data_IF_803914367367
#
_entry.id   IF_803914367367
#
_cell.length_a   1.000
_cell.length_b   1.000
_cell.length_c   1.000
_cell.angle_alpha   90.00
_cell.angle_beta   90.00
_cell.angle_gamma   90.00
#
_symmetry.space_group_name_H-M   'P 1'
#
loop_
_entity.id
_entity.type
_entity.pdbx_description
1 polymer ?
#
# COMPACT_ATOMS: atom_id res chain seq x y z
N UNK A 1 30.45 13.75 -25.56
CA UNK A 1 29.16 13.91 -25.88
C UNK A 1 28.64 13.22 -26.99
N UNK A 2 27.71 12.74 -26.83
CA UNK A 2 26.79 11.80 -27.81
C UNK A 2 25.97 11.99 -28.68
N UNK A 3 26.17 11.36 -29.73
CA UNK A 3 24.99 11.41 -30.83
C UNK A 3 24.41 9.95 -30.71
N UNK A 4 23.17 10.16 -30.99
CA UNK A 4 22.01 8.90 -31.53
C UNK A 4 21.62 9.10 -32.65
N UNK A 5 22.56 8.04 -33.61
CA UNK A 5 21.57 7.65 -34.80
C UNK A 5 20.39 6.58 -34.93
N UNK A 6 19.34 7.03 -35.38
CA UNK A 6 18.13 6.19 -35.16
C UNK A 6 17.32 6.22 -36.80
N UNK A 7 16.89 5.03 -36.98
CA UNK A 7 15.93 4.74 -38.50
C UNK A 7 15.77 3.47 -38.86
N UNK A 8 15.27 3.36 -39.92
CA UNK A 8 15.00 1.66 -40.05
C UNK A 8 15.97 0.45 -40.49
N UNK A 9 16.17 -0.28 -40.46
CA UNK A 9 16.91 -1.08 -40.77
C UNK A 9 17.14 -0.67 -43.00
N UNK A 10 18.59 -0.83 -43.02
CA UNK A 10 19.32 -0.74 -44.25
C UNK A 10 19.08 0.92 -44.86
N UNK A 11 18.40 1.74 -43.85
CA UNK A 11 19.00 3.41 -44.31
C UNK A 11 19.75 4.28 -44.44
N UNK A 12 21.40 2.96 -43.85
CA UNK A 12 22.73 3.72 -44.07
C UNK A 12 23.03 3.90 -42.76
N UNK A 13 22.37 4.10 -41.97
CA UNK A 13 22.79 4.07 -40.03
C UNK A 13 24.23 4.31 -40.07
N UNK A 14 24.59 2.69 -39.95
CA UNK A 14 26.10 2.15 -39.52
C UNK A 14 26.98 3.38 -40.73
N UNK A 15 27.04 2.99 -42.00
CA UNK A 15 27.49 3.52 -42.88
C UNK A 15 27.78 4.80 -42.70
N UNK A 16 26.73 6.11 -42.44
CA UNK A 16 26.67 6.97 -41.88
C UNK A 16 27.67 7.41 -40.51
N UNK A 17 27.12 6.57 -39.84
CA UNK A 17 27.96 6.46 -38.37
C UNK A 17 29.99 5.87 -38.69
N UNK A 18 30.01 5.32 -39.32
CA UNK A 18 31.55 5.17 -39.91
C UNK A 18 31.80 6.26 -40.42
N UNK A 19 31.29 7.21 -41.80
CA UNK A 19 32.10 8.31 -42.27
C UNK A 19 32.06 9.29 -41.25
N UNK A 20 31.30 9.67 -40.36
CA UNK A 20 30.98 10.82 -39.05
C UNK A 20 32.22 10.21 -38.12
N UNK A 21 32.45 9.09 -37.79
CA UNK A 21 33.81 9.04 -37.36
C UNK A 21 34.99 9.41 -38.08
N UNK A 22 35.32 8.38 -39.10
CA UNK A 22 36.45 8.97 -39.76
C UNK A 22 36.08 8.24 -41.06
N UNK A 23 36.20 9.05 -42.20
CA UNK A 23 35.35 9.09 -43.21
C UNK A 23 36.91 8.47 -44.59
N UNK A 24 37.82 7.91 -43.74
CA UNK A 24 39.47 7.31 -44.45
C UNK A 24 38.85 6.18 -45.19
N UNK A 25 39.24 5.73 -46.21
CA UNK A 25 38.88 4.60 -47.30
C UNK A 25 39.02 3.76 -45.91
N UNK A 26 39.92 3.24 -46.24
CA UNK A 26 40.36 2.33 -45.12
C UNK A 26 39.10 1.28 -44.26
N UNK A 27 39.16 2.78 -43.09
CA UNK A 27 37.96 2.42 -42.07
C UNK A 27 36.47 2.44 -42.83
N UNK A 28 36.06 2.49 -43.93
CA UNK A 28 34.99 3.17 -43.87
C UNK A 28 34.32 1.64 -45.24
N UNK A 29 35.91 1.03 -45.61
CA UNK A 29 35.49 -0.50 -46.18
C UNK A 29 35.87 -1.95 -45.89
N UNK A 30 37.42 -1.53 -45.14
CA UNK A 30 38.28 -2.86 -44.90
C UNK A 30 37.83 -2.93 -43.53
N UNK A 31 37.78 -1.70 -42.67
CA UNK A 31 37.48 -1.82 -40.98
C UNK A 31 36.96 -0.96 -40.24
N UNK A 32 35.14 -1.23 -40.80
CA UNK A 32 34.34 -0.44 -40.59
C UNK A 32 34.09 -0.44 -38.89
N UNK A 33 33.78 0.72 -38.04
CA UNK A 33 33.82 0.66 -36.83
C UNK A 33 32.18 -0.26 -36.56
N UNK A 34 31.36 0.14 -37.08
CA UNK A 34 29.96 -0.52 -37.60
C UNK A 34 29.63 -0.91 -38.61
N UNK A 35 29.86 -2.86 -38.66
CA UNK A 35 29.33 -3.36 -39.82
C UNK A 35 28.05 -3.09 -40.57
N UNK A 36 28.37 -2.35 -41.34
CA UNK A 36 27.31 -2.75 -42.90
C UNK A 36 26.54 -3.45 -43.52
N UNK A 37 25.31 -3.62 -43.63
CA UNK A 37 24.57 -5.02 -44.36
C UNK A 37 24.98 -4.96 -45.59
N UNK A 38 25.72 -6.17 -45.93
CA UNK A 38 25.77 -6.75 -46.97
C UNK A 38 24.60 -6.97 -47.46
N UNK A 39 23.70 -7.35 -48.37
CA UNK A 39 22.88 -8.10 -49.45
C UNK A 39 21.96 -7.85 -48.56
N UNK A 40 20.96 -6.96 -48.00
CA UNK A 40 19.64 -6.19 -47.81
C UNK A 40 19.17 -7.46 -46.50
N UNK A 41 20.24 -7.70 -45.97
CA UNK A 41 19.80 -8.47 -44.49
C UNK A 41 20.55 -7.09 -43.32
N UNK A 42 19.63 -7.36 -42.18
CA UNK A 42 20.21 -6.60 -41.09
C UNK A 42 21.13 -7.08 -40.69
N UNK A 43 22.27 -6.27 -39.96
CA UNK A 43 23.84 -7.01 -38.99
C UNK A 43 23.52 -6.43 -37.90
N UNK A 44 22.89 -5.22 -37.82
CA UNK A 44 23.11 -4.41 -36.12
C UNK A 44 22.25 -5.06 -35.52
N UNK A 45 22.54 -6.00 -34.94
CA UNK A 45 21.84 -6.94 -33.80
C UNK A 45 21.74 -6.41 -32.53
N UNK A 46 22.87 -5.35 -32.25
CA UNK A 46 23.36 -4.98 -30.76
C UNK A 46 23.67 -3.42 -30.96
N UNK A 47 23.40 -2.62 -30.05
CA UNK A 47 23.74 -1.12 -29.91
C UNK A 47 25.40 -1.22 -29.58
N UNK A 48 25.84 -0.18 -30.48
CA UNK A 48 27.41 -0.29 -30.77
C UNK A 48 27.82 1.11 -30.80
N UNK A 49 28.73 1.64 -29.47
CA UNK A 49 29.29 3.01 -29.28
C UNK A 49 30.53 2.83 -29.68
N UNK A 50 30.78 4.28 -30.26
CA UNK A 50 31.97 4.36 -30.60
C UNK A 50 32.58 5.63 -29.76
N UNK A 51 33.39 6.04 -28.88
CA UNK A 51 33.95 7.04 -28.63
C UNK A 51 35.33 7.49 -29.64
N UNK A 52 35.29 9.08 -29.95
CA UNK A 52 36.62 9.00 -31.01
C UNK A 52 37.02 10.80 -30.57
N UNK A 53 38.14 11.42 -30.59
CA UNK A 53 39.07 11.96 -30.93
C UNK A 53 38.39 12.89 -32.28
N UNK A 54 37.82 14.04 -32.48
CA UNK A 54 38.08 14.70 -33.72
C UNK A 54 38.57 16.02 -33.45
N UNK A 55 39.98 16.20 -34.37
CA UNK A 55 40.13 17.42 -34.47
C UNK A 55 39.50 18.20 -35.44
N UNK A 56 39.05 19.58 -34.85
CA UNK A 56 38.37 20.69 -36.11
C UNK A 56 38.94 22.01 -35.17
N UNK A 57 40.37 21.94 -36.14
CA UNK A 57 41.41 23.32 -36.04
C UNK A 57 41.98 23.05 -35.05
N UNK A 58 42.16 23.85 -33.97
CA UNK A 58 43.20 24.05 -32.73
C UNK A 58 42.35 22.95 -31.90
N UNK A 59 41.14 22.77 -31.56
CA UNK A 59 40.20 22.49 -30.13
C UNK A 59 39.93 20.72 -31.36
N UNK A 60 40.43 20.12 -29.63
CA UNK A 60 40.46 18.80 -29.53
C UNK A 60 38.58 18.21 -29.47
N UNK A 61 37.56 17.78 -30.01
CA UNK A 61 36.08 17.31 -29.64
C UNK A 61 36.55 15.34 -29.26
N UNK A 62 35.27 15.17 -28.40
CA UNK A 62 34.98 13.49 -28.32
C UNK A 62 33.77 13.76 -28.32
N UNK A 63 33.65 13.14 -29.72
CA UNK A 63 31.61 12.54 -30.23
C UNK A 63 31.79 10.81 -29.44
N UNK A 64 31.08 10.55 -29.22
CA UNK A 64 30.42 9.63 -28.73
C UNK A 64 29.43 8.94 -30.09
N UNK A 65 29.67 8.41 -30.98
CA UNK A 65 28.56 7.69 -31.63
C UNK A 65 27.89 6.60 -31.60
N UNK A 66 26.40 6.66 -31.21
CA UNK A 66 25.48 5.41 -30.60
C UNK A 66 24.77 5.22 -32.08
N UNK A 67 25.27 3.67 -32.32
CA UNK A 67 24.54 3.04 -33.33
C UNK A 67 23.29 2.27 -32.65
N UNK A 68 21.99 2.32 -33.37
CA UNK A 68 21.07 1.81 -32.87
C UNK A 68 20.62 0.22 -33.58
N UNK A 69 20.02 -0.69 -33.08
CA UNK A 69 19.58 -1.71 -33.75
C UNK A 69 17.84 -0.89 -34.81
N UNK A 70 17.87 -1.20 -35.94
CA UNK A 70 16.50 -1.65 -36.16
C UNK A 70 15.26 -1.79 -35.39
N UNK A 71 13.87 -1.41 -35.05
CA UNK A 71 13.12 -1.59 -33.58
C UNK A 71 11.82 -2.64 -35.26
N UNK A 72 11.43 -3.11 -34.61
CA UNK A 72 10.17 -4.07 -35.16
C UNK A 72 10.73 -5.61 -35.88
N UNK A 73 11.63 -6.15 -35.19
CA UNK A 73 11.59 -7.88 -35.59
C UNK A 73 10.76 -8.91 -35.17
N UNK A 74 10.43 -8.68 -33.28
CA UNK A 74 10.05 -9.36 -32.72
C UNK A 74 9.79 -8.70 -31.45
N UNK A 75 8.57 -9.14 -30.54
CA UNK A 75 8.85 -8.32 -29.12
C UNK A 75 9.63 -8.74 -28.30
N UNK A 76 10.16 -10.07 -28.80
CA UNK A 76 11.44 -10.04 -27.63
C UNK A 76 12.68 -9.66 -28.28
N UNK A 77 13.32 -9.43 -29.31
CA UNK A 77 14.11 -8.65 -29.86
C UNK A 77 13.83 -7.12 -30.20
N UNK A 78 12.84 -6.61 -29.57
CA UNK A 78 12.55 -5.56 -29.71
C UNK A 78 12.55 -4.60 -28.31
N UNK A 79 11.89 -5.78 -27.38
CA UNK A 79 12.18 -5.26 -26.08
C UNK A 79 13.77 -5.44 -24.99
N UNK A 80 14.69 -6.17 -25.80
CA UNK A 80 16.15 -6.50 -25.72
C UNK A 80 17.06 -5.18 -26.35
N UNK A 81 17.07 -4.63 -27.55
CA UNK A 81 17.28 -4.09 -28.11
C UNK A 81 16.89 -2.54 -27.26
N UNK A 82 15.52 -2.09 -26.97
CA UNK A 82 15.44 -0.95 -25.98
C UNK A 82 15.53 -1.18 -24.61
N UNK A 83 15.86 -1.82 -23.92
CA UNK A 83 16.82 -2.53 -23.02
C UNK A 83 18.46 -1.65 -23.11
N UNK A 84 19.08 -2.52 -24.07
CA UNK A 84 20.39 -2.14 -24.22
C UNK A 84 20.54 -0.74 -24.51
N UNK A 85 19.60 0.08 -25.38
CA UNK A 85 19.54 1.29 -25.99
C UNK A 85 19.53 2.45 -24.41
N UNK A 86 18.56 1.98 -23.70
CA UNK A 86 18.26 2.86 -22.37
C UNK A 86 19.52 2.30 -21.54
N UNK A 87 20.00 1.63 -21.36
CA UNK A 87 21.23 1.27 -20.52
C UNK A 87 22.68 2.17 -20.80
N UNK A 88 22.76 1.78 -22.55
CA UNK A 88 23.66 2.98 -22.87
C UNK A 88 23.51 4.05 -22.44
N UNK A 89 21.79 4.86 -22.97
CA UNK A 89 22.00 6.56 -22.88
C UNK A 89 21.96 7.28 -21.35
N UNK A 90 21.79 5.61 -20.29
CA UNK A 90 21.77 6.04 -19.08
C UNK A 90 23.50 6.00 -18.29
N UNK A 91 23.91 5.54 -19.40
CA UNK A 91 25.37 5.49 -19.22
C UNK A 91 26.07 7.16 -19.46
N UNK A 92 25.52 7.67 -20.23
CA UNK A 92 25.44 9.08 -21.20
C UNK A 92 25.29 10.46 -20.09
N UNK A 93 26.29 11.28 -20.08
CA UNK A 93 26.17 12.26 -19.34
C UNK A 93 25.22 13.34 -19.61
N UNK A 94 24.94 13.19 -21.43
CA UNK A 94 24.01 13.77 -22.19
C UNK A 94 24.14 13.59 -23.46
N UNK A 95 22.87 13.55 -24.45
CA UNK A 95 22.83 13.60 -25.72
C UNK A 95 22.81 14.86 -26.56
N UNK A 96 23.57 15.24 -27.51
CA UNK A 96 23.68 16.68 -27.79
C UNK A 96 22.42 16.41 -29.72
N UNK A 97 22.62 15.50 -30.29
CA UNK A 97 21.50 15.36 -30.81
C UNK A 97 20.65 13.62 -31.42
N UNK A 98 19.61 13.82 -32.01
CA UNK A 98 18.83 12.43 -32.58
C UNK A 98 19.08 12.36 -34.01
N UNK A 99 19.96 11.78 -34.17
CA UNK A 99 20.33 11.64 -36.03
C UNK A 99 18.94 10.70 -36.37
N UNK A 100 18.12 11.51 -37.20
CA UNK A 100 17.18 10.46 -37.75
C UNK A 100 18.20 10.14 -39.52
N UNK A 101 18.51 9.00 -39.92
CA UNK A 101 19.00 8.63 -41.22
C UNK A 101 17.87 8.06 -41.92
N UNK A 102 18.15 8.50 -43.09
CA UNK A 102 17.02 8.10 -43.89
C UNK A 102 17.78 8.24 -45.80
N UNK A 103 17.64 7.29 -46.30
CA UNK A 103 18.06 7.08 -47.64
C UNK A 103 17.13 7.84 -48.33
N UNK A 104 17.82 8.72 -49.33
CA UNK A 104 17.68 9.11 -50.15
C UNK A 104 16.50 9.18 -51.41
N UNK A 105 15.26 9.99 -50.86
CA UNK A 105 14.29 9.35 -51.73
C UNK A 105 13.38 7.76 -51.69
N UNK A 106 13.60 7.56 -50.42
CA UNK A 106 12.88 6.28 -49.94
C UNK A 106 11.71 6.69 -49.09
N UNK A 107 11.01 5.76 -49.26
CA UNK A 107 9.53 6.23 -48.49
C UNK A 107 9.96 6.07 -46.74
N UNK A 108 9.27 6.54 -46.52
CA UNK A 108 9.17 6.75 -44.59
C UNK A 108 8.10 5.13 -44.86
N UNK A 109 8.41 3.95 -44.54
CA UNK A 109 7.38 3.01 -43.98
C UNK A 109 7.35 3.05 -42.72
N UNK A 110 6.17 2.39 -42.58
CA UNK A 110 5.40 1.74 -40.92
C UNK A 110 6.54 1.09 -40.07
N UNK A 111 7.13 0.64 -40.47
CA UNK A 111 8.39 0.42 -39.61
C UNK A 111 9.52 1.76 -38.99
N UNK A 112 9.56 2.72 -39.90
CA UNK A 112 10.42 3.89 -39.59
C UNK A 112 9.50 4.75 -38.65
N UNK A 113 8.14 5.18 -38.81
CA UNK A 113 7.18 5.54 -38.18
C UNK A 113 7.00 5.38 -36.86
N UNK A 114 7.02 4.03 -36.33
CA UNK A 114 6.96 3.63 -35.37
C UNK A 114 8.47 3.64 -34.96
N UNK A 115 9.28 3.58 -35.04
CA UNK A 115 10.53 4.02 -35.04
C UNK A 115 10.88 5.44 -34.15
N UNK A 116 10.12 6.68 -34.80
CA UNK A 116 9.94 7.53 -34.79
C UNK A 116 9.30 7.83 -33.49
N UNK A 117 8.18 7.63 -33.25
CA UNK A 117 7.02 7.15 -32.44
C UNK A 117 7.60 6.71 -31.06
N UNK A 118 8.28 6.11 -30.99
CA UNK A 118 8.94 5.48 -29.68
C UNK A 118 10.25 6.21 -29.67
N UNK A 119 10.99 6.55 -29.92
CA UNK A 119 11.68 7.63 -29.46
C UNK A 119 11.38 8.72 -29.25
N UNK A 120 10.55 9.32 -30.25
CA UNK A 120 10.07 10.80 -29.33
C UNK A 120 9.14 10.89 -27.99
N UNK A 121 8.68 9.22 -27.90
CA UNK A 121 8.40 9.08 -26.46
C UNK A 121 9.25 9.10 -25.88
N UNK A 122 10.32 8.38 -25.93
CA UNK A 122 11.47 7.99 -24.84
C UNK A 122 12.08 9.01 -24.34
N UNK A 123 12.66 10.43 -25.40
CA UNK A 123 13.40 11.25 -25.49
C UNK A 123 12.44 12.96 -25.79
N UNK A 124 11.56 13.40 -25.16
CA UNK A 124 10.91 14.19 -25.57
C UNK A 124 11.59 15.40 -26.01
N UNK A 125 12.48 15.81 -25.21
CA UNK A 125 13.58 16.91 -24.84
C UNK A 125 14.74 17.04 -26.01
N UNK A 126 14.90 15.52 -26.99
CA UNK A 126 15.60 15.76 -27.87
C UNK A 126 14.97 16.32 -28.94
N UNK A 127 13.61 15.25 -29.15
CA UNK A 127 12.75 15.41 -30.22
C UNK A 127 12.42 16.95 -30.07
N UNK A 128 12.23 17.77 -29.44
CA UNK A 128 11.81 19.02 -28.89
C UNK A 128 12.76 20.23 -30.00
N UNK A 129 13.92 20.14 -29.80
CA UNK A 129 15.33 20.79 -30.26
C UNK A 129 16.17 20.13 -30.95
N UNK A 130 16.61 19.15 -30.14
CA UNK A 130 18.12 18.86 -31.33
C UNK A 130 17.93 17.44 -32.47
N UNK A 131 17.02 17.43 -32.99
CA UNK A 131 16.29 16.71 -34.33
C UNK A 131 17.53 17.04 -35.02
N UNK A 132 18.27 16.09 -36.25
CA UNK A 132 19.13 16.46 -37.41
C UNK A 132 18.13 15.41 -38.27
N UNK A 133 18.59 15.57 -39.88
CA UNK A 133 17.60 14.59 -40.64
C UNK A 133 19.18 14.48 -41.72
N UNK A 134 19.53 13.43 -42.05
CA UNK A 134 20.57 13.10 -42.85
C UNK A 134 20.22 12.35 -43.84
N UNK A 135 20.29 12.65 -45.17
CA UNK A 135 19.41 11.95 -46.25
C UNK A 135 21.05 11.30 -46.49
N UNK A 136 20.50 9.76 -46.39
CA UNK A 136 21.80 9.18 -47.51
C UNK A 136 21.76 8.79 -48.73
N UNK A 137 22.66 8.38 -48.99
CA UNK A 137 22.97 8.08 -50.56
C UNK A 137 22.49 8.79 -51.41
N UNK A 138 22.86 10.32 -51.18
CA UNK A 138 22.81 11.18 -52.07
C UNK A 138 24.29 11.94 -52.95
N UNK A 139 24.54 10.77 -54.05
CA UNK A 139 25.94 10.83 -54.51
C UNK A 139 25.14 12.43 -55.32
N UNK A 140 26.54 12.91 -56.06
CA UNK A 140 26.72 14.12 -56.35
C UNK A 140 27.96 13.84 -57.52
N UNK A 141 27.77 13.30 -58.11
CA UNK A 141 28.59 12.79 -59.70
C UNK A 141 27.51 13.71 -60.33
N UNK A 142 27.94 13.67 -61.66
CA UNK A 142 27.52 13.94 -62.87
C UNK A 142 26.36 13.61 -63.87
N UNK A 143 27.09 11.64 -63.14
CA UNK A 143 25.56 11.05 -64.07
C UNK A 143 24.24 10.71 -62.55
N UNK A 144 24.51 10.29 -61.57
CA UNK A 144 23.20 11.03 -60.32
C UNK A 144 22.90 11.96 -60.41
N UNK A 145 22.81 13.13 -61.23
CA UNK A 145 22.22 14.64 -61.13
C UNK A 145 21.64 14.51 -62.51
N UNK A 146 21.77 14.30 -63.67
CA UNK A 146 21.52 13.55 -64.91
C UNK A 146 20.48 12.59 -64.65
N UNK A 147 20.71 11.35 -63.96
CA UNK A 147 19.55 10.95 -63.59
C UNK A 147 18.33 10.95 -62.64
N UNK A 148 18.91 12.39 -61.74
CA UNK A 148 18.05 13.03 -60.90
C UNK A 148 16.78 13.67 -61.94
N UNK A 149 17.14 14.39 -63.11
CA UNK A 149 17.07 15.03 -63.61
C UNK A 149 15.83 14.89 -64.75
N UNK A 150 16.40 13.05 -65.35
CA UNK A 150 15.51 12.43 -65.93
C UNK A 150 14.34 11.63 -65.82
N UNK A 151 13.91 11.23 -64.20
CA UNK A 151 13.59 10.57 -63.54
C UNK A 151 12.53 12.12 -62.95
N UNK A 152 12.73 13.47 -63.44
CA UNK A 152 12.13 14.75 -62.47
C UNK A 152 12.17 14.76 -61.18
N UNK A 153 12.87 14.19 -60.76
CA UNK A 153 13.08 13.84 -59.13
C UNK A 153 13.50 15.37 -58.76
N UNK A 154 12.44 15.70 -57.60
CA UNK A 154 12.32 17.53 -57.31
C UNK A 154 12.65 17.36 -55.97
N UNK A 155 14.27 17.63 -55.52
CA UNK A 155 15.49 17.66 -54.41
C UNK A 155 14.36 18.41 -53.32
N UNK A 156 14.32 19.43 -53.82
CA UNK A 156 12.81 20.11 -52.45
C UNK A 156 12.24 19.53 -52.07
N UNK A 157 10.89 18.94 -53.05
CA UNK A 157 9.87 18.51 -52.55
C UNK A 157 10.24 17.25 -51.52
N UNK A 158 10.93 16.81 -52.09
CA UNK A 158 11.84 15.52 -50.95
C UNK A 158 12.38 16.04 -49.83
N UNK A 159 12.78 17.17 -49.58
CA UNK A 159 13.38 17.58 -48.23
C UNK A 159 12.06 18.17 -47.20
N UNK A 160 11.08 18.97 -47.91
CA UNK A 160 9.37 19.28 -47.52
C UNK A 160 9.16 17.88 -46.98
N UNK A 161 8.44 17.23 -48.02
CA UNK A 161 8.23 16.08 -47.65
C UNK A 161 8.78 14.95 -46.70
N UNK A 162 9.99 14.93 -46.48
CA UNK A 162 10.49 14.34 -45.02
C UNK A 162 10.23 15.27 -44.13
N UNK A 163 10.66 16.04 -43.76
CA UNK A 163 10.32 17.18 -42.39
C UNK A 163 8.62 17.03 -42.69
N UNK A 164 7.50 17.07 -43.17
CA UNK A 164 6.37 16.92 -42.85
C UNK A 164 5.62 15.70 -42.33
N UNK A 165 6.77 14.76 -43.19
CA UNK A 165 6.37 13.21 -42.81
C UNK A 165 6.99 13.27 -40.98
N UNK A 166 7.94 13.74 -41.10
CA UNK A 166 8.44 13.51 -39.40
C UNK A 166 7.72 14.27 -38.20
N UNK A 167 7.55 15.38 -38.50
CA UNK A 167 6.37 15.71 -38.11
C UNK A 167 5.47 15.34 -37.67
N UNK A 168 4.70 14.64 -38.60
CA UNK A 168 3.61 13.72 -38.42
C UNK A 168 4.12 12.86 -37.61
N UNK A 169 4.91 11.87 -37.57
CA UNK A 169 5.13 10.84 -37.04
C UNK A 169 5.72 10.85 -35.56
N UNK A 170 5.88 11.83 -35.15
CA UNK A 170 6.60 12.22 -33.69
C UNK A 170 5.51 13.15 -32.92
N UNK A 171 3.87 12.60 -33.09
CA UNK A 171 3.18 13.36 -32.46
C UNK A 171 2.70 15.10 -32.42
N UNK A 172 3.39 15.09 -33.65
CA UNK A 172 3.32 17.24 -33.30
C UNK A 172 4.89 17.63 -32.40
N UNK A 173 5.70 16.73 -32.15
CA UNK A 173 7.05 16.79 -30.66
C UNK A 173 7.82 18.07 -31.45
N UNK A 174 8.14 17.29 -32.69
CA UNK A 174 9.03 18.34 -33.91
C UNK A 174 8.04 19.72 -34.07
N UNK A 175 8.28 20.72 -33.24
CA UNK A 175 7.51 22.23 -33.39
C UNK A 175 8.34 23.33 -34.14
N UNK A 176 9.53 22.71 -34.97
CA UNK A 176 10.68 23.49 -35.76
C UNK A 176 11.03 23.31 -36.54
N UNK A 177 11.62 23.68 -37.72
CA UNK A 177 11.98 22.77 -38.91
C UNK A 177 13.37 22.08 -38.61
N UNK A 178 13.82 21.13 -38.32
CA UNK A 178 14.92 20.41 -37.97
C UNK A 178 16.01 20.60 -39.05
N UNK A 179 17.15 20.63 -38.67
CA UNK A 179 18.41 20.60 -39.90
C UNK A 179 18.48 19.42 -40.94
N UNK A 180 18.19 19.56 -42.12
CA UNK A 180 18.33 18.89 -42.85
C UNK A 180 19.82 19.02 -44.02
N UNK A 181 20.32 17.35 -44.02
CA UNK A 181 21.82 17.35 -44.74
C UNK A 181 21.64 16.02 -45.67
N UNK A 182 22.22 16.23 -46.61
CA UNK A 182 22.47 15.47 -47.56
C UNK A 182 23.91 14.85 -47.86
N UNK A 183 24.04 13.66 -48.26
CA UNK A 183 25.10 13.12 -48.23
C UNK A 183 25.85 11.47 -48.80
N UNK A 184 26.55 11.59 -49.57
CA UNK A 184 27.03 10.43 -49.92
C UNK A 184 28.35 9.74 -48.84
N UNK A 185 27.91 8.47 -48.04
CA UNK A 185 28.28 8.09 -47.01
C UNK A 185 29.81 7.03 -47.97
N UNK A 186 29.73 6.63 -49.19
CA UNK A 186 30.70 6.27 -50.08
C UNK A 186 30.50 6.76 -50.99
N UNK A 187 31.65 7.93 -50.98
CA UNK A 187 31.66 8.50 -52.68
C UNK A 187 32.62 7.84 -53.14
N UNK A 188 32.37 7.35 -54.73
CA UNK A 188 33.28 7.18 -55.55
C UNK A 188 34.78 8.05 -56.39
N UNK A 189 34.56 9.27 -56.31
CA UNK A 189 35.52 9.97 -56.61
C UNK A 189 36.39 11.18 -56.02
N UNK A 190 36.99 11.85 -56.12
CA UNK A 190 37.61 12.72 -55.83
C UNK A 190 36.55 13.87 -55.21
N UNK A 191 35.89 14.75 -56.13
CA UNK A 191 35.07 15.54 -56.12
C UNK A 191 33.59 15.26 -55.49
N UNK A 192 33.03 14.14 -54.96
CA UNK A 192 32.34 13.43 -54.29
C UNK A 192 32.84 13.34 -53.00
N UNK A 193 33.98 12.75 -52.64
CA UNK A 193 34.71 12.75 -51.27
C UNK A 193 34.78 13.98 -50.93
N UNK A 194 35.23 15.23 -51.47
CA UNK A 194 35.28 16.72 -51.19
C UNK A 194 34.36 17.31 -50.58
N UNK A 195 33.01 16.97 -51.61
CA UNK A 195 31.40 17.29 -50.93
C UNK A 195 31.26 16.64 -49.81
N UNK A 196 31.01 15.32 -49.69
CA UNK A 196 30.77 14.64 -48.59
C UNK A 196 31.75 15.22 -47.47
N UNK A 197 32.63 15.25 -47.46
CA UNK A 197 34.15 15.95 -46.47
C UNK A 197 33.60 16.74 -45.71
N UNK A 198 33.55 18.13 -46.83
CA UNK A 198 32.55 19.56 -46.27
C UNK A 198 30.90 19.56 -45.41
N UNK A 199 30.06 18.23 -46.51
CA UNK A 199 29.01 18.66 -45.48
C UNK A 199 29.05 17.66 -44.41
N UNK A 200 29.82 16.65 -43.57
CA UNK A 200 30.60 15.73 -42.77
C UNK A 200 30.81 17.13 -41.99
N UNK A 201 31.82 17.99 -41.89
CA UNK A 201 31.99 19.05 -41.90
C UNK A 201 30.61 20.24 -40.68
N UNK A 202 30.07 20.09 -41.89
CA UNK A 202 28.92 21.17 -41.67
C UNK A 202 28.02 20.16 -40.38
N UNK A 203 27.85 18.73 -40.69
CA UNK A 203 27.02 18.30 -39.85
C UNK A 203 27.62 18.38 -38.11
N UNK A 204 28.73 17.81 -38.22
CA UNK A 204 29.46 18.10 -36.96
C UNK A 204 30.29 19.19 -36.14
N UNK A 205 29.84 20.34 -37.39
CA UNK A 205 30.29 21.99 -36.97
C UNK A 205 28.17 21.92 -36.02
N UNK A 206 27.30 21.41 -36.50
CA UNK A 206 26.28 22.08 -36.23
C UNK A 206 25.94 21.17 -35.10
N UNK A 207 25.86 19.66 -34.67
CA UNK A 207 26.13 18.82 -33.70
C UNK A 207 26.65 19.16 -32.47
N UNK A 208 27.59 20.58 -32.56
CA UNK A 208 28.51 21.14 -31.70
C UNK A 208 27.91 22.13 -31.06
N UNK A 209 27.50 22.79 -32.04
CA UNK A 209 26.04 24.04 -31.48
C UNK A 209 25.43 23.71 -30.85
N UNK A 210 24.84 22.23 -30.49
CA UNK A 210 23.54 22.14 -29.97
C UNK A 210 23.53 21.84 -28.57
N UNK A 211 22.54 22.80 -27.76
CA UNK A 211 23.09 22.00 -26.22
C UNK A 211 22.78 20.74 -25.72
N UNK A 212 23.44 20.23 -25.21
CA UNK A 212 23.18 18.62 -24.45
C UNK A 212 21.69 18.56 -23.49
N UNK A 213 21.46 17.22 -24.50
CA UNK A 213 20.01 17.41 -23.24
C UNK A 213 20.38 16.42 -22.49
N UNK A 214 19.89 16.31 -21.25
CA UNK A 214 20.27 15.16 -19.93
C UNK A 214 19.70 13.83 -20.03
N UNK A 215 20.36 12.87 -20.08
CA UNK A 215 19.36 11.14 -20.19
C UNK A 215 20.05 10.48 -19.14
N UNK A 216 19.46 10.79 -17.44
CA UNK A 216 19.27 10.21 -16.48
C UNK A 216 18.59 9.25 -16.38
N UNK A 217 18.20 7.95 -15.93
CA UNK A 217 17.04 7.74 -15.81
C UNK A 217 16.21 7.29 -15.99
N UNK A 218 16.51 7.12 -17.50
CA UNK A 218 15.45 6.91 -18.57
C UNK A 218 14.81 5.74 -18.41
N UNK A 219 13.30 5.34 -18.69
CA UNK A 219 12.75 4.38 -18.15
C UNK A 219 12.69 3.74 -19.65
N UNK A 220 12.17 1.96 -19.47
CA UNK A 220 11.87 1.28 -21.01
C UNK A 220 10.15 1.79 -21.09
N UNK A 221 10.11 2.26 -22.73
CA UNK A 221 9.10 2.46 -22.71
C UNK A 221 8.33 1.15 -23.15
N UNK A 222 7.11 0.82 -22.70
CA UNK A 222 6.51 -0.55 -23.07
C UNK A 222 6.33 -0.71 -24.52
N UNK A 223 6.12 -2.09 -24.87
CA UNK A 223 5.76 -2.38 -25.96
C UNK A 223 4.34 -2.31 -26.28
N UNK A 224 3.72 -2.55 -27.25
CA UNK A 224 2.37 -3.43 -27.25
C UNK A 224 1.85 -4.36 -27.06
N UNK A 225 2.51 -5.41 -27.09
CA UNK A 225 2.42 -6.82 -26.61
C UNK A 225 2.81 -6.95 -24.98
N UNK A 226 3.42 -5.70 -24.34
CA UNK A 226 3.51 -5.94 -22.55
C UNK A 226 2.25 -5.21 -21.96
N UNK A 227 1.96 -4.14 -22.87
CA UNK A 227 0.65 -3.24 -22.94
C UNK A 227 -0.77 -4.74 -22.81
N UNK A 228 -0.89 -5.64 -23.65
CA UNK A 228 -1.80 -6.28 -24.03
C UNK A 228 -2.19 -7.12 -22.69
N UNK A 229 -0.63 -7.93 -22.36
CA UNK A 229 -0.17 -8.84 -20.87
C UNK A 229 -0.85 -7.59 -19.73
N UNK A 230 -0.06 -6.73 -19.60
CA UNK A 230 -0.33 -5.42 -18.42
C UNK A 230 -1.45 -5.93 -18.42
N UNK A 231 -2.46 -5.49 -19.31
CA UNK A 231 -3.89 -5.37 -19.49
C UNK A 231 -4.59 -6.39 -18.82
N UNK A 232 -4.14 -7.53 -19.02
CA UNK A 232 -5.00 -8.77 -18.82
C UNK A 232 -4.36 -9.15 -17.28
N UNK A 233 -3.43 -8.89 -16.78
CA UNK A 233 -3.12 -8.72 -15.53
C UNK A 233 -3.87 -7.76 -14.83
N UNK A 234 -3.88 -6.79 -15.37
CA UNK A 234 -4.33 -5.64 -14.44
C UNK A 234 -6.05 -6.23 -13.89
N UNK A 235 -6.69 -6.45 -15.75
CA UNK A 235 -7.88 -7.26 -14.63
C UNK A 235 -8.17 -8.61 -13.86
N UNK A 236 -7.02 -9.45 -13.80
CA UNK A 236 -7.09 -9.83 -12.76
C UNK A 236 -7.04 -9.75 -11.55
N UNK A 237 -5.93 -8.56 -11.54
CA UNK A 237 -5.34 -7.89 -9.96
C UNK A 237 -6.80 -6.90 -9.67
N UNK A 238 -7.28 -6.22 -10.56
CA UNK A 238 -8.50 -5.58 -10.12
C UNK A 238 -9.96 -6.74 -9.13
N UNK A 239 -9.99 -7.85 -10.30
CA UNK A 239 -10.72 -8.94 -8.95
C UNK A 239 -10.48 -9.28 -7.88
N UNK A 240 -8.67 -9.60 -8.11
CA UNK A 240 -8.52 -10.27 -6.21
C UNK A 240 -8.80 -8.78 -5.04
N UNK A 241 -8.32 -7.91 -6.22
CA UNK A 241 -8.90 -6.32 -4.98
C UNK A 241 -10.03 -6.51 -4.83
N UNK A 242 -10.97 -6.56 -5.66
CA UNK A 242 -12.20 -6.64 -5.38
C UNK A 242 -12.82 -7.63 -4.09
N UNK A 243 -12.42 -9.30 -4.89
CA UNK A 243 -12.87 -10.29 -3.46
C UNK A 243 -12.06 -9.51 -2.08
N UNK A 244 -10.60 -9.24 -2.11
CA UNK A 244 -10.16 -8.85 -0.61
C UNK A 244 -10.86 -7.54 -0.33
N UNK A 245 -11.67 -7.20 -0.74
CA UNK A 245 -12.64 -5.35 -0.62
C UNK A 245 -13.30 -6.08 0.21
N UNK A 246 -14.61 -7.12 -0.49
CA UNK A 246 -15.59 -7.65 -0.17
C UNK A 246 -15.19 -8.39 1.37
N UNK A 247 -14.33 -9.32 1.33
CA UNK A 247 -13.89 -10.23 2.66
C UNK A 247 -13.37 -9.01 3.69
N UNK A 248 -12.44 -7.76 3.14
CA UNK A 248 -13.07 -7.29 4.40
C UNK A 248 -13.80 -5.93 5.19
N UNK A 249 -14.79 -6.09 4.40
CA UNK A 249 -16.02 -5.81 4.61
C UNK A 249 -16.89 -6.67 5.41
N UNK A 250 -16.97 -7.92 5.59
CA UNK A 250 -17.71 -8.94 5.88
C UNK A 250 -16.94 -9.02 7.19
N UNK A 251 -15.75 -8.84 7.44
CA UNK A 251 -14.75 -9.20 8.21
C UNK A 251 -14.72 -7.98 9.50
N UNK A 252 -14.62 -6.68 8.57
CA UNK A 252 -15.18 -5.65 9.52
C UNK A 252 -16.49 -5.64 10.34
N UNK A 253 -17.50 -6.24 9.12
CA UNK A 253 -18.55 -6.26 10.10
C UNK A 253 -18.67 -7.50 11.50
N UNK A 254 -17.99 -8.41 10.92
CA UNK A 254 -17.64 -9.73 12.48
C UNK A 254 -16.91 -8.52 13.44
N UNK A 255 -15.87 -8.24 13.68
CA UNK A 255 -15.03 -7.63 14.11
C UNK A 255 -16.04 -6.29 14.85
N UNK A 256 -16.65 -5.70 14.73
CA UNK A 256 -17.88 -4.63 14.88
C UNK A 256 -18.51 -5.90 16.24
N UNK A 257 -19.45 -6.27 15.43
CA UNK A 257 -20.17 -7.56 16.18
C UNK A 257 -19.61 -7.95 17.47
N UNK A 258 -18.01 -8.65 17.55
CA UNK A 258 -17.45 -9.15 18.79
C UNK A 258 -17.24 -8.07 19.44
N UNK A 259 -16.94 -6.75 19.22
CA UNK A 259 -16.70 -5.76 19.65
C UNK A 259 -18.17 -5.35 20.85
N UNK A 260 -18.91 -5.48 20.13
CA UNK A 260 -20.25 -4.92 21.27
C UNK A 260 -20.65 -6.28 21.92
N UNK A 261 -20.41 -7.54 21.81
CA UNK A 261 -20.39 -8.28 22.56
C UNK A 261 -19.97 -8.74 23.70
N UNK A 262 -18.33 -8.22 23.53
CA UNK A 262 -17.82 -8.07 24.09
C UNK A 262 -17.97 -6.74 25.41
N UNK A 263 -18.49 -5.24 24.78
CA UNK A 263 -19.43 -4.62 26.09
C UNK A 263 -19.90 -5.14 26.88
N UNK A 264 -21.26 -5.72 25.87
CA UNK A 264 -22.34 -6.27 27.07
C UNK A 264 -21.84 -7.35 27.80
N UNK A 265 -20.69 -8.21 27.77
CA UNK A 265 -20.11 -8.86 28.76
C UNK A 265 -19.65 -8.04 29.64
N UNK A 266 -19.16 -6.65 29.25
CA UNK A 266 -18.29 -6.11 30.20
C UNK A 266 -19.49 -5.57 31.16
N UNK A 267 -20.33 -5.29 30.86
CA UNK A 267 -21.88 -4.08 31.71
C UNK A 267 -22.44 -5.60 32.65
N UNK A 268 -22.65 -6.98 32.04
CA UNK A 268 -23.23 -7.95 32.97
C UNK A 268 -21.95 -8.33 34.23
N UNK A 269 -20.70 -8.30 34.01
CA UNK A 269 -19.63 -8.10 34.91
C UNK A 269 -20.07 -7.57 36.09
N UNK A 270 -20.01 -5.87 35.34
CA UNK A 270 -19.58 -5.08 36.12
C UNK A 270 -21.29 -5.14 36.96
N UNK A 271 -22.35 -5.63 36.47
CA UNK A 271 -23.95 -5.60 37.48
C UNK A 271 -23.82 -6.92 38.12
N UNK A 272 -23.62 -7.86 37.82
CA UNK A 272 -23.10 -8.92 38.71
C UNK A 272 -22.22 -8.58 40.03
N UNK A 273 -20.59 -7.92 39.64
CA UNK A 273 -20.07 -7.69 40.54
C UNK A 273 -20.67 -6.67 41.79
N UNK A 274 -21.38 -5.55 41.07
CA UNK A 274 -22.46 -4.76 41.84
C UNK A 274 -23.51 -5.83 42.83
N UNK A 275 -24.29 -6.49 42.18
CA UNK A 275 -24.91 -7.23 43.07
C UNK A 275 -23.77 -7.70 44.36
N UNK A 276 -23.02 -8.45 43.60
CA UNK A 276 -22.53 -9.15 44.66
C UNK A 276 -21.74 -8.41 45.73
N UNK A 277 -21.58 -7.66 45.78
CA UNK A 277 -20.52 -6.25 46.30
C UNK A 277 -22.12 -5.69 47.25
N UNK A 278 -23.32 -5.71 46.74
CA UNK A 278 -24.60 -5.32 48.02
C UNK A 278 -24.79 -6.84 48.48
N UNK A 279 -24.61 -7.40 48.43
CA UNK A 279 -25.08 -9.52 48.85
C UNK A 279 -24.06 -8.98 50.32
N UNK A 280 -22.46 -8.81 49.63
CA UNK A 280 -21.73 -8.84 50.75
C UNK A 280 -21.90 -7.71 51.70
N UNK A 281 -22.21 -6.69 51.98
CA UNK A 281 -22.42 -5.37 52.61
C UNK A 281 -23.54 -5.89 53.87
N UNK A 282 -24.94 -6.25 52.94
CA UNK A 282 -26.06 -7.19 53.47
C UNK A 282 -25.21 -8.03 54.89
N UNK A 283 -24.49 -9.00 54.33
CA UNK A 283 -23.84 -10.27 55.23
C UNK A 283 -23.21 -9.61 56.25
N UNK A 284 -22.59 -8.96 55.91
CA UNK A 284 -21.47 -8.32 56.94
C UNK A 284 -22.42 -7.47 58.26
N UNK A 285 -23.16 -6.92 57.56
CA UNK A 285 -24.27 -5.78 58.59
C UNK A 285 -25.36 -7.20 59.54
N UNK A 286 -25.28 -8.08 59.11
CA UNK A 286 -26.51 -9.49 59.74
C UNK A 286 -25.49 -10.19 60.39
N UNK A 287 -23.95 -10.61 60.32
CA UNK A 287 -23.09 -11.19 60.69
C UNK A 287 -22.26 -10.62 61.54
N UNK A 288 -22.83 -9.56 62.29
CA UNK A 288 -22.06 -8.99 64.02
C UNK A 288 -23.08 -9.60 65.09
N UNK A 289 -22.14 -9.12 65.87
CA UNK A 289 -22.03 -9.89 67.83
C UNK A 289 -22.94 -8.73 68.25
N UNK A 290 -23.75 -7.93 67.33
CA UNK A 290 -24.30 -6.18 67.81
C UNK A 290 -25.83 -7.00 68.16
N UNK A 291 -25.79 -6.67 69.51
CA UNK A 291 -27.09 -6.83 70.05
C UNK A 291 -28.95 -6.27 69.78
N UNK A 292 -29.57 -7.22 69.13
CA UNK A 292 -30.67 -6.77 68.82
C UNK A 292 -31.78 -7.58 69.56
N UNK A 293 -33.20 -6.85 69.65
CA UNK A 293 -34.53 -7.10 70.01
C UNK A 293 -34.40 -8.60 69.96
N UNK A 294 -34.73 -9.92 71.08
CA UNK A 294 -34.95 -11.02 69.98
C UNK A 294 -36.43 -11.24 70.83
N UNK A 295 -36.75 -10.58 71.90
CA UNK A 295 -38.62 -10.54 72.60
C UNK A 295 -38.90 -9.94 73.09
N UNK A 296 -40.05 -8.97 73.21
CA UNK A 296 -40.61 -7.92 73.93
C UNK A 296 -41.66 -8.13 74.84
N UNK A 297 -41.73 -8.04 76.02
CA UNK A 297 -43.15 -8.13 76.72
C UNK A 297 -43.17 -6.62 77.55
N UNK A 298 -44.18 -6.20 77.35
CA UNK A 298 -44.89 -5.06 78.05
C UNK A 298 -45.94 -5.39 79.15
N UNK A 299 -46.16 -5.44 80.21
CA UNK A 299 -47.10 -5.14 81.20
C UNK A 299 -47.40 -3.87 81.55
N UNK A 300 -48.85 -3.78 81.50
CA UNK A 300 -49.75 -2.70 81.89
C UNK A 300 -50.91 -3.42 82.40
N UNK A 301 -50.77 -3.17 84.44
CA UNK A 301 -51.79 -3.47 84.65
C UNK A 301 -52.28 -2.12 85.71
N UNK A 302 -53.36 -1.51 85.61
CA UNK A 302 -54.03 -0.85 86.49
C UNK A 302 -54.91 -1.53 87.46
N UNK A 303 -54.19 -1.26 88.99
CA UNK A 303 -54.54 -1.24 90.61
C UNK A 303 -56.18 -0.69 90.57
N UNK A 304 -57.39 -1.67 90.73
CA UNK A 304 -58.70 -1.03 91.13
C UNK A 304 -59.15 -1.47 92.35
N UNK A 305 -58.18 -2.11 93.64
CA UNK A 305 -58.34 -2.53 94.45
C UNK A 305 -57.38 -2.44 95.57
N UNK A 306 -57.91 -2.52 96.90
CA UNK A 306 -56.41 -1.89 98.10
C UNK A 306 -55.58 -3.67 98.30
N UNK A 307 -54.95 -3.95 96.94
CA UNK A 307 -54.25 -5.51 97.04
C UNK A 307 -53.05 -4.62 96.28
N UNK A 308 -51.50 -5.12 96.80
CA UNK A 308 -50.55 -5.89 95.99
C UNK A 308 -50.53 -6.97 94.80
N UNK A 309 -50.66 -5.55 93.47
CA UNK A 309 -50.77 -6.75 92.56
C UNK A 309 -49.37 -7.33 92.03
N UNK A 310 -49.16 -9.03 91.88
CA UNK A 310 -48.34 -9.49 91.39
C UNK A 310 -48.21 -9.98 89.78
N UNK A 311 -47.16 -10.15 89.27
CA UNK A 311 -47.77 -10.23 87.66
C UNK A 311 -46.13 -11.15 87.14
N UNK A 312 -47.05 -12.24 86.59
CA UNK A 312 -45.55 -12.98 86.29
C UNK A 312 -45.41 -12.49 85.05
N UNK A 313 -44.14 -12.48 84.56
CA UNK A 313 -43.33 -12.15 83.42
C UNK A 313 -42.75 -13.49 82.69
N UNK A 314 -42.99 -14.06 81.36
CA UNK A 314 -42.70 -15.38 80.99
C UNK A 314 -42.24 -15.07 79.59
N UNK A 315 -41.29 -14.40 79.08
CA UNK A 315 -40.46 -13.85 77.91
C UNK A 315 -40.23 -15.34 77.33
N UNK A 316 -40.26 -16.08 76.04
CA UNK A 316 -39.99 -16.58 75.42
C UNK A 316 -39.51 -16.87 74.15
N UNK A 317 -38.07 -16.79 74.12
CA UNK A 317 -37.75 -16.20 72.67
C UNK A 317 -37.30 -17.53 71.90
N UNK A 318 -37.56 -17.59 70.48
CA UNK A 318 -37.26 -18.27 69.76
C UNK A 318 -35.58 -18.49 69.52
N UNK A 319 -35.15 -17.83 70.29
CA UNK A 319 -33.47 -17.56 69.91
C UNK A 319 -33.18 -17.35 71.37
N UNK A 320 -31.51 -18.13 71.60
CA UNK A 320 -30.59 -17.50 72.82
C UNK A 320 -30.46 -16.41 72.88
N UNK A 321 -31.19 -16.03 74.24
CA UNK A 321 -31.13 -14.62 74.65
C UNK A 321 -29.73 -14.38 75.31
N UNK A 322 -28.92 -13.55 74.87
CA UNK A 322 -27.33 -13.08 75.59
C UNK A 322 -27.46 -12.36 76.37
N UNK A 323 -28.94 -11.60 76.32
CA UNK A 323 -28.90 -10.34 77.61
C UNK A 323 -30.06 -9.71 77.81
N UNK A 324 -30.65 -9.45 78.61
CA UNK A 324 -31.70 -8.50 78.99
C UNK A 324 -31.84 -7.18 79.46
N UNK A 325 -32.89 -6.77 79.47
CA UNK A 325 -33.20 -5.15 79.82
C UNK A 325 -34.49 -5.38 80.42
N UNK A 326 -34.40 -4.10 81.79
CA UNK A 326 -35.74 -4.58 82.16
C UNK A 326 -36.26 -2.86 82.67
N UNK A 327 -37.15 -2.35 82.29
CA UNK A 327 -37.79 -1.35 82.50
C UNK A 327 -38.86 -1.39 83.84
N UNK A 328 -39.21 -0.23 84.33
CA UNK A 328 -40.29 0.20 84.89
C UNK A 328 -40.35 1.33 85.12
N UNK A 329 -41.89 2.11 85.62
CA UNK A 329 -42.29 3.02 86.26
C UNK A 329 -41.55 4.17 87.27
N UNK A 330 -40.82 3.15 87.93
CA UNK A 330 -39.62 3.61 89.32
C UNK A 330 -40.52 3.12 90.15
N UNK A 331 -42.09 2.62 89.88
CA UNK A 331 -43.34 1.92 91.15
C UNK A 331 -43.07 0.55 91.39
N UNK A 332 -43.04 0.03 90.45
CA UNK A 332 -42.56 -1.94 90.43
C UNK A 332 -41.12 -1.67 90.48
N UNK A 333 -40.92 -3.15 91.38
CA UNK A 333 -40.01 -3.91 91.28
C UNK A 333 -39.95 -5.43 90.64
N UNK A 334 -38.85 -6.01 90.11
CA UNK A 334 -38.33 -7.28 89.54
C UNK A 334 -38.30 -7.92 90.85
N UNK A 335 -39.12 -9.27 91.32
CA UNK A 335 -38.38 -10.00 92.62
C UNK A 335 -37.60 -10.79 92.19
N UNK A 336 -37.67 -11.82 90.85
CA UNK A 336 -36.88 -12.55 90.69
C UNK A 336 -37.16 -12.97 89.27
N UNK A 337 -35.45 -13.22 88.61
CA UNK A 337 -35.54 -13.16 87.08
C UNK A 337 -34.89 -14.00 87.02
N UNK A 338 -35.12 -15.04 86.45
CA UNK A 338 -34.13 -16.28 86.36
C UNK A 338 -34.48 -16.53 84.51
N UNK A 339 -32.86 -16.59 84.24
CA UNK A 339 -32.76 -16.59 82.82
C UNK A 339 -32.19 -17.78 82.25
N UNK A 340 -33.16 -18.51 81.23
CA UNK A 340 -32.31 -19.89 80.88
C UNK A 340 -32.02 -18.92 78.97
N UNK A 341 -31.24 -20.36 78.53
CA UNK A 341 -31.05 -19.49 76.93
C UNK A 341 -31.70 -19.34 76.40
N UNK A 342 -33.44 -19.47 76.42
CA UNK A 342 -34.92 -19.28 75.87
C UNK A 342 -35.83 -18.73 76.40
N UNK A 343 -35.55 -18.48 77.56
CA UNK A 343 -36.38 -17.99 78.71
C UNK A 343 -36.49 -16.97 79.60
N UNK A 344 -36.99 -15.62 80.02
CA UNK A 344 -37.30 -14.87 80.77
C UNK A 344 -38.18 -15.03 82.07
N UNK A 345 -37.98 -15.82 82.53
CA UNK A 345 -39.21 -15.88 83.92
C UNK A 345 -39.31 -15.03 85.24
N UNK A 346 -39.89 -14.46 85.56
CA UNK A 346 -39.98 -14.06 87.35
C UNK A 346 -41.45 -13.57 87.52
N UNK A 347 -41.11 -12.26 88.66
CA UNK A 347 -42.37 -12.34 89.04
C UNK A 347 -42.41 -9.94 89.52
N UNK A 348 -43.12 -9.41 88.85
CA UNK A 348 -42.98 -8.38 89.00
C UNK A 348 -43.97 -7.61 90.07
N UNK A 349 -43.58 -6.74 90.96
CA UNK A 349 -45.05 -6.45 92.29
C UNK A 349 -44.93 -4.79 91.86
N UNK A 350 -46.00 -4.39 91.64
CA UNK A 350 -46.63 -2.77 91.87
C UNK A 350 -46.93 -2.80 93.42
N UNK A 351 -46.20 -1.49 94.16
CA UNK A 351 -46.69 -0.93 94.92
C UNK A 351 -48.45 -0.55 94.91
N UNK A 352 -48.50 -0.58 96.49
CA UNK A 352 -50.52 -0.52 96.59
C UNK A 352 -50.89 1.04 96.12
N UNK A 353 -52.10 0.44 95.54
CA UNK A 353 -53.04 1.73 94.91
C UNK A 353 -52.43 2.18 93.65
N UNK A 354 -51.19 1.46 93.07
CA UNK A 354 -50.49 1.96 91.60
C UNK A 354 -50.35 0.19 90.80
N UNK A 355 -50.86 1.20 89.42
CA UNK A 355 -50.66 -0.28 88.56
C UNK A 355 -49.09 -0.46 87.76
N UNK A 356 -49.16 -1.63 87.56
CA UNK A 356 -47.88 -2.36 86.82
C UNK A 356 -47.29 -1.51 86.08
N UNK A 357 -46.50 -0.41 85.89
CA UNK A 357 -45.88 -0.42 84.18
C UNK A 357 -44.29 -0.63 84.46
N UNK A 358 -44.32 -1.38 83.30
CA UNK A 358 -42.98 -2.20 83.36
C UNK A 358 -42.64 -3.01 81.63
N UNK A 359 -41.85 -3.08 81.50
CA UNK A 359 -41.11 -3.99 80.38
C UNK A 359 -40.22 -4.56 80.57
N UNK A 360 -39.83 -5.57 79.56
CA UNK A 360 -38.54 -6.42 79.53
C UNK A 360 -38.19 -7.00 78.56
N UNK A 361 -37.25 -6.64 77.52
CA UNK A 361 -36.81 -6.91 76.46
C UNK A 361 -35.29 -7.86 76.68
N UNK A 362 -35.59 -8.85 75.77
CA UNK A 362 -34.97 -9.16 75.73
C UNK A 362 -33.94 -9.44 74.53
N UNK A 363 -32.46 -9.29 74.65
CA UNK A 363 -31.78 -9.15 73.16
C UNK A 363 -30.89 -10.73 73.13
N UNK A 364 -30.67 -10.62 72.13
CA UNK A 364 -29.92 -11.60 71.49
C UNK A 364 -28.95 -10.87 69.93
N UNK A 365 -27.75 -11.44 69.91
CA UNK A 365 -26.76 -11.08 68.57
C UNK A 365 -27.31 -11.59 67.22
N UNK A 366 -27.19 -10.56 66.44
CA UNK A 366 -27.74 -9.96 65.06
C UNK A 366 -27.39 -11.47 64.32
N UNK A 367 -26.22 -11.93 64.52
CA UNK A 367 -25.95 -13.53 63.91
C UNK A 367 -26.72 -14.42 64.57
N UNK A 368 -26.89 -14.52 65.84
CA UNK A 368 -27.65 -15.98 66.05
C UNK A 368 -29.82 -15.62 65.74
N UNK A 369 -30.04 -14.26 65.66
CA UNK A 369 -31.24 -14.07 65.16
C UNK A 369 -31.30 -14.48 63.67
N UNK A 370 -30.57 -13.94 62.64
CA UNK A 370 -30.42 -13.83 61.34
C UNK A 370 -29.74 -14.98 60.74
N UNK A 371 -29.12 -16.05 61.25
CA UNK A 371 -28.68 -17.33 61.04
C UNK A 371 -29.05 -18.09 59.84
N UNK A 372 -30.32 -18.06 59.51
CA UNK A 372 -31.14 -18.76 58.06
C UNK A 372 -30.53 -17.71 56.96
N UNK A 373 -31.10 -16.28 57.32
CA UNK A 373 -30.99 -15.54 56.09
C UNK A 373 -29.62 -15.48 56.09
N UNK A 374 -28.06 -15.56 56.90
CA UNK A 374 -26.54 -14.96 56.70
C UNK A 374 -26.40 -16.15 55.55
N UNK A 375 -27.33 -17.67 55.87
CA UNK A 375 -26.95 -18.79 55.03
C UNK A 375 -27.45 -18.61 53.69
N UNK A 376 -28.36 -17.93 53.62
CA UNK A 376 -28.97 -17.46 52.17
C UNK A 376 -28.35 -16.95 51.11
N UNK A 377 -27.65 -15.31 52.37
CA UNK A 377 -26.75 -14.56 51.53
C UNK A 377 -25.46 -15.55 50.94
N UNK A 378 -25.11 -16.35 52.22
CA UNK A 378 -23.63 -16.91 51.64
C UNK A 378 -23.68 -17.39 50.36
N UNK A 379 -25.19 -19.09 50.16
CA UNK A 379 -25.44 -19.25 48.98
C UNK A 379 -25.72 -18.43 47.72
N UNK A 380 -26.56 -17.13 47.75
CA UNK A 380 -26.58 -16.06 46.91
C UNK A 380 -25.56 -15.93 46.34
N UNK A 381 -24.38 -15.46 47.28
CA UNK A 381 -23.05 -15.02 46.67
C UNK A 381 -22.54 -16.08 46.04
N UNK A 382 -22.01 -17.44 46.53
CA UNK A 382 -21.77 -18.14 45.93
C UNK A 382 -21.95 -18.64 44.26
N UNK A 383 -23.31 -18.87 44.18
CA UNK A 383 -23.94 -18.95 42.30
C UNK A 383 -23.63 -17.48 41.74
N UNK A 384 -23.66 -16.24 42.71
CA UNK A 384 -23.26 -15.14 41.93
C UNK A 384 -21.87 -15.04 41.42
N UNK A 385 -20.88 -15.63 42.17
CA UNK A 385 -19.29 -16.10 41.96
C UNK A 385 -19.44 -16.78 40.52
N UNK A 386 -19.90 -17.94 40.88
CA UNK A 386 -20.00 -19.08 39.68
C UNK A 386 -20.76 -18.12 38.94
N UNK A 387 -21.61 -17.44 38.59
CA UNK A 387 -21.88 -17.21 37.38
C UNK A 387 -21.20 -15.95 36.73
N UNK A 388 -20.38 -15.01 37.72
CA UNK A 388 -19.19 -13.84 37.27
C UNK A 388 -18.18 -14.81 36.76
N UNK A 389 -17.87 -15.92 37.00
CA UNK A 389 -16.51 -16.79 36.48
C UNK A 389 -17.12 -17.37 35.15
N UNK A 390 -18.33 -17.87 34.70
CA UNK A 390 -19.14 -18.01 33.39
C UNK A 390 -19.15 -16.85 32.58
N UNK A 391 -19.68 -15.69 33.07
CA UNK A 391 -19.41 -14.72 32.75
C UNK A 391 -18.25 -13.88 32.00
N UNK A 392 -17.24 -14.10 32.78
CA UNK A 392 -15.57 -13.49 32.53
C UNK A 392 -14.81 -14.40 31.25
N UNK A 393 -15.46 -15.81 31.29
CA UNK A 393 -15.02 -16.77 30.47
C UNK A 393 -15.54 -16.86 28.87
N UNK A 394 -16.49 -16.21 28.90
CA UNK A 394 -17.17 -15.90 27.97
C UNK A 394 -16.62 -14.43 26.92
N UNK A 395 -16.41 -13.46 27.88
CA UNK A 395 -16.02 -12.19 27.84
C UNK A 395 -14.62 -12.67 27.06
N UNK A 396 -13.97 -12.89 27.74
CA UNK A 396 -12.40 -13.59 27.16
C UNK A 396 -12.09 -14.14 25.87
N UNK A 397 -13.46 -15.01 25.88
CA UNK A 397 -13.60 -15.50 24.48
C UNK A 397 -14.04 -14.46 23.01
N UNK A 398 -15.02 -13.90 23.61
CA UNK A 398 -15.07 -12.62 22.63
C UNK A 398 -14.37 -11.69 22.56
N UNK A 399 -13.46 -11.45 23.52
CA UNK A 399 -11.93 -10.77 23.01
C UNK A 399 -11.09 -11.20 22.44
N UNK A 400 -10.38 -12.46 22.15
CA UNK A 400 -9.93 -13.45 21.61
C UNK A 400 -10.02 -13.28 19.86
N UNK A 401 -11.74 -13.55 19.71
CA UNK A 401 -12.02 -13.54 18.56
C UNK A 401 -12.51 -12.24 18.03
N UNK A 402 -12.39 -11.04 18.72
CA UNK A 402 -12.02 -9.85 18.02
C UNK A 402 -10.53 -9.18 17.51
N UNK A 403 -9.68 -9.67 18.33
CA UNK A 403 -8.08 -9.62 18.18
C UNK A 403 -7.79 -10.46 16.97
N UNK A 404 -8.68 -11.56 16.78
CA UNK A 404 -8.28 -12.43 15.54
C UNK A 404 -9.05 -11.57 14.10
N UNK A 405 -10.14 -11.00 14.01
CA UNK A 405 -10.53 -10.39 12.95
C UNK A 405 -10.02 -9.28 12.69
N UNK A 406 -9.38 -8.28 14.19
CA UNK A 406 -8.80 -7.24 13.66
C UNK A 406 -6.89 -7.60 13.17
N UNK A 407 -6.39 -8.97 12.94
CA UNK A 407 -5.03 -9.44 12.43
C UNK A 407 -5.71 -9.69 10.83
N UNK A 408 -6.64 -10.08 10.89
CA UNK A 408 -7.04 -10.50 9.49
C UNK A 408 -7.33 -9.31 8.79
N UNK A 409 -7.65 -8.31 9.47
CA UNK A 409 -8.27 -7.09 8.83
C UNK A 409 -6.42 -6.19 8.23
N UNK A 410 -5.62 -5.76 9.02
CA UNK A 410 -4.63 -5.76 8.79
C UNK A 410 -3.83 -6.42 7.33
N UNK A 411 -4.15 -7.84 7.47
CA UNK A 411 -3.36 -8.55 6.49
C UNK A 411 -4.44 -8.22 5.07
N UNK A 412 -6.06 -8.19 5.25
CA UNK A 412 -6.38 -7.77 3.80
C UNK A 412 -5.96 -6.60 3.50
N UNK A 413 -5.80 -5.36 4.25
CA UNK A 413 -5.60 -3.99 4.09
C UNK A 413 -4.11 -4.35 3.16
N UNK A 414 -3.08 -4.90 4.08
CA UNK A 414 -1.75 -5.23 3.25
C UNK A 414 -2.17 -5.43 2.07
N UNK A 415 -2.70 -6.79 1.71
CA UNK A 415 -3.13 -7.45 0.47
C UNK A 415 -3.35 -6.47 -0.84
N UNK A 416 -4.57 -5.65 -0.22
CA UNK A 416 -5.15 -4.70 -1.28
C UNK A 416 -4.30 -3.55 -1.68
N UNK A 417 -3.38 -3.08 -0.66
CA UNK A 417 -2.54 -2.06 -0.89
C UNK A 417 -1.50 -2.76 -1.58
N UNK A 418 -0.51 -4.28 -1.43
CA UNK A 418 0.09 -4.61 -2.75
C UNK A 418 -0.51 -4.59 -4.26
N UNK A 419 -2.05 -5.54 -4.18
CA UNK A 419 -2.35 -5.53 -5.78
C UNK A 419 -2.46 -3.92 -6.07
N UNK A 420 -3.01 -2.74 -5.21
CA UNK A 420 -3.24 -1.73 -6.21
C UNK A 420 -1.56 -1.12 -6.52
N UNK A 421 -0.49 -1.39 -6.10
CA UNK A 421 1.02 -1.04 -6.46
C UNK A 421 1.08 -1.41 -7.66
N UNK A 422 0.61 -2.95 -8.09
CA UNK A 422 0.73 -4.11 -9.01
C UNK A 422 0.40 -3.67 -10.07
N UNK A 423 -1.20 -2.94 -9.73
CA UNK A 423 -2.05 -2.80 -10.86
C UNK A 423 -1.86 -1.47 -11.67
N UNK A 424 -0.94 -0.55 -10.52
CA UNK A 424 -0.74 0.59 -10.92
C UNK A 424 0.64 0.76 -11.93
N UNK A 425 1.15 0.04 -11.60
CA UNK A 425 2.75 -0.37 -12.28
C UNK A 425 2.24 -1.39 -13.76
N UNK A 426 1.22 -2.18 -13.85
CA UNK A 426 0.95 -2.29 -15.16
C UNK A 426 -0.17 -1.17 -15.74
N UNK A 427 -0.46 -0.69 -15.66
CA UNK A 427 -1.41 0.70 -16.22
C UNK A 427 -0.41 1.32 -16.54
N UNK A 428 1.10 1.58 -16.46
CA UNK A 428 2.14 2.73 -16.82
C UNK A 428 2.38 2.16 -18.49
N UNK A 429 2.97 3.42 -18.77
CA UNK A 429 3.24 2.94 -20.63
C UNK A 429 4.81 2.90 -20.16
N UNK A 430 5.78 2.94 -18.83
CA UNK A 430 6.95 3.00 -18.85
C UNK A 430 7.29 2.04 -17.84
N UNK A 431 8.48 1.34 -17.28
CA UNK A 431 8.70 0.48 -17.11
C UNK A 431 10.65 0.71 -16.28
N UNK A 432 11.17 0.17 -15.48
CA UNK A 432 12.05 0.52 -14.98
C UNK A 432 13.37 -0.72 -15.89
N UNK A 433 14.23 -0.36 -15.97
CA UNK A 433 15.74 -1.68 -16.97
C UNK A 433 15.25 -3.09 -15.94
N UNK A 434 15.28 -2.87 -14.76
CA UNK A 434 15.20 -4.35 -14.09
C UNK A 434 13.83 -4.87 -14.19
N UNK A 435 12.41 -3.84 -14.21
CA UNK A 435 10.94 -4.18 -14.57
C UNK A 435 11.24 -4.99 -16.25
N UNK A 436 11.94 -4.18 -17.08
CA UNK A 436 11.98 -4.45 -18.38
C UNK A 436 12.57 -5.91 -18.67
N UNK A 437 13.87 -6.51 -18.01
CA UNK A 437 14.81 -6.85 -18.11
C UNK A 437 14.12 -8.61 -17.65
N UNK A 438 12.94 -8.73 -16.30
CA UNK A 438 12.14 -9.66 -15.54
C UNK A 438 11.33 -10.09 -16.98
N UNK A 439 10.76 -8.63 -17.41
CA UNK A 439 9.76 -9.45 -18.62
C UNK A 439 10.12 -9.44 -19.78
N UNK A 440 11.93 -9.57 -20.56
CA UNK A 440 12.69 -10.31 -21.03
C UNK A 440 12.59 -11.41 -21.08
N UNK A 441 13.21 -11.83 -19.76
CA UNK A 441 12.84 -13.30 -19.17
C UNK A 441 11.52 -14.17 -19.62
N UNK A 442 10.56 -13.65 -19.12
CA UNK A 442 9.26 -13.93 -19.11
C UNK A 442 8.89 -14.53 -20.69
N UNK A 443 9.29 -13.53 -21.64
CA UNK A 443 8.92 -13.78 -23.43
C UNK A 443 9.67 -14.81 -23.55
N UNK A 444 11.23 -15.25 -22.81
CA UNK A 444 11.81 -15.92 -23.18
C UNK A 444 11.75 -17.12 -22.72
N UNK A 445 10.86 -17.80 -22.04
CA UNK A 445 10.36 -19.00 -21.50
C UNK A 445 9.19 -19.39 -22.35
N UNK A 446 8.10 -18.08 -22.26
CA UNK A 446 6.76 -18.40 -22.92
C UNK A 446 7.14 -19.15 -24.55
N UNK A 447 8.30 -19.36 -24.81
CA UNK A 447 8.95 -19.54 -26.29
C UNK A 447 9.09 -21.52 -26.34
N UNK A 448 8.84 -21.61 -25.06
CA UNK A 448 9.56 -22.49 -24.69
C UNK A 448 8.94 -23.92 -24.62
N UNK A 449 6.77 -23.00 -24.04
CA UNK A 449 6.10 -24.11 -23.78
C UNK A 449 5.08 -24.06 -25.14
N UNK A 450 5.51 -23.60 -26.44
CA UNK A 450 4.82 -23.83 -27.56
C UNK A 450 5.80 -24.66 -28.49
#
# INVERSE_FOLDING_TARGET
MSVLLIGSTGMGKSSFGNFLIDPGEKHVFDNPTFSPGTDGRPKTQEVKSKNVQLKSGETEMRLDVIDTPGLNESAEKDLSHMIDIIKKLNDCEGVKACILVVKFNAKIDAQYKATIEYYSKLLPGLFERNVIIVLTEYATDERSEQQRKKKRIDVEQIKHDTIAELKKCSNQQIMYSPQLFMIDCLPVDDDELKTSLAIRSAILHYIFQLPPIKVKNVMVAKTDYIKQKDAEKYKELQGEIAGYSERLKEVNALSKNALDETRHKTREINEIESKICNLKKQLEDKDKEDKVVAEHQYINKESKELESITEAVDIKSPYEITSYMTWTNGRCEFKVLDQTPYTIKGTIEGEFMRGIYASVTAYTEKRIKYTGEIEELKKKIKTKNENLIECKKAWEKCRVEQKEYLEEIKLLEKYIAQRHVAAQKCRSDIMTIEEAAIKLEELQEERFDD
#
